data_IF_148677362413
#
_entry.id   IF_148677362413
#
_cell.length_a   1.000
_cell.length_b   1.000
_cell.length_c   1.000
_cell.angle_alpha   90.00
_cell.angle_beta   90.00
_cell.angle_gamma   90.00
#
_symmetry.space_group_name_H-M   'P 1'
#
loop_
_entity.id
_entity.type
_entity.pdbx_description
1 polymer ?
#
# COMPACT_ATOMS: atom_id res chain seq x y z
N UNK A 1 4.73 13.87 2.87
CA UNK A 1 5.02 14.09 4.09
C UNK A 1 5.52 13.06 4.86
N UNK A 2 6.48 12.73 5.48
CA UNK A 2 6.50 11.54 6.49
C UNK A 2 5.25 10.83 6.92
N UNK A 3 4.22 11.12 7.45
CA UNK A 3 3.57 11.15 8.27
C UNK A 3 2.41 10.12 7.17
N UNK A 4 2.14 10.80 6.07
CA UNK A 4 1.64 10.03 5.28
C UNK A 4 2.04 9.44 4.57
N UNK A 5 3.74 8.78 4.09
CA UNK A 5 4.25 8.26 3.46
C UNK A 5 3.58 6.76 4.73
N UNK A 6 4.12 6.93 6.01
CA UNK A 6 3.95 5.81 6.96
C UNK A 6 2.36 5.06 7.19
N UNK A 7 1.72 6.14 6.61
CA UNK A 7 -0.12 6.17 6.88
C UNK A 7 -0.04 4.97 5.91
N UNK A 8 0.40 5.43 4.61
CA UNK A 8 -0.30 4.55 3.44
C UNK A 8 0.97 3.27 3.33
N UNK A 9 1.87 3.10 3.44
CA UNK A 9 2.86 1.71 3.78
C UNK A 9 1.97 1.27 5.00
N UNK A 10 1.54 1.55 5.58
CA UNK A 10 0.39 0.70 6.58
C UNK A 10 -0.81 0.37 5.90
N UNK A 11 -1.82 1.07 5.03
CA UNK A 11 -2.96 0.87 4.46
C UNK A 11 -2.49 -0.52 3.58
N UNK A 12 -1.34 -0.46 2.86
CA UNK A 12 -0.64 -1.57 2.22
C UNK A 12 -0.80 -2.92 2.79
N UNK A 13 -0.02 -2.74 4.39
CA UNK A 13 0.27 -4.18 4.78
C UNK A 13 -0.43 -4.60 5.25
N UNK A 14 -1.82 -3.51 5.99
CA UNK A 14 -2.98 -3.80 6.31
C UNK A 14 -4.23 -4.35 5.07
N UNK A 15 -3.96 -5.43 4.55
CA UNK A 15 -4.47 -5.96 3.17
C UNK A 15 -5.05 -7.08 3.93
N UNK A 16 -6.67 -6.89 3.82
CA UNK A 16 -7.25 -8.20 4.21
C UNK A 16 -7.56 -9.01 2.96
N UNK A 17 -7.32 -8.69 1.78
CA UNK A 17 -7.47 -9.66 1.10
C UNK A 17 -6.15 -10.92 0.21
N UNK A 18 -5.42 -10.61 1.50
CA UNK A 18 -4.48 -11.65 1.71
C UNK A 18 -4.57 -12.94 1.98
N UNK A 19 -4.65 -13.98 1.10
CA UNK A 19 -4.87 -15.57 1.21
C UNK A 19 -4.40 -16.10 2.81
N UNK A 20 -4.96 -16.54 3.79
CA UNK A 20 -5.02 -17.42 4.70
C UNK A 20 -4.80 -16.65 5.64
N UNK A 21 -5.58 -15.11 5.85
CA UNK A 21 -5.63 -14.28 6.61
C UNK A 21 -6.63 -15.10 7.62
N UNK A 22 -6.31 -15.35 9.34
CA UNK A 22 -6.86 -15.49 9.91
C UNK A 22 -7.84 -14.64 10.26
N UNK A 23 -7.69 -13.16 10.88
CA UNK A 23 -8.26 -12.28 11.97
C UNK A 23 -8.97 -11.19 10.45
N UNK A 24 -9.63 -11.32 9.63
CA UNK A 24 -10.19 -10.38 8.48
C UNK A 24 -10.47 -9.23 9.22
N UNK A 25 -11.37 -9.52 10.20
CA UNK A 25 -11.94 -8.39 11.00
C UNK A 25 -11.57 -7.28 11.57
N UNK A 26 -10.27 -7.78 12.41
CA UNK A 26 -9.10 -6.92 12.63
C UNK A 26 -8.56 -5.98 11.95
N UNK A 27 -7.87 -6.69 11.08
CA UNK A 27 -7.19 -6.31 9.86
C UNK A 27 -8.58 -5.15 9.29
N UNK A 28 -9.59 -5.28 8.70
CA UNK A 28 -10.39 -4.25 8.01
C UNK A 28 -10.52 -3.50 9.27
N UNK A 29 -10.83 -3.45 10.49
CA UNK A 29 -10.87 -1.92 11.57
C UNK A 29 -9.77 -1.32 11.57
N UNK A 30 -8.65 -2.15 11.90
CA UNK A 30 -7.09 -1.30 11.58
C UNK A 30 -7.01 -0.74 10.41
N UNK A 31 -7.39 -1.16 9.34
CA UNK A 31 -6.91 -0.49 7.78
C UNK A 31 -8.14 0.75 8.18
N UNK A 32 -9.30 0.85 8.35
CA UNK A 32 -10.50 1.87 8.28
C UNK A 32 -9.82 2.67 9.61
N UNK A 33 -9.27 2.62 10.44
CA UNK A 33 -8.29 3.66 11.75
C UNK A 33 -7.43 4.15 10.78
N UNK A 34 -6.32 3.60 10.15
CA UNK A 34 -5.49 4.50 8.95
C UNK A 34 -6.42 5.12 8.28
N UNK A 35 -7.18 4.90 7.67
CA UNK A 35 -7.76 5.81 6.52
C UNK A 35 -8.44 6.88 7.51
N UNK A 36 -9.30 6.77 8.55
CA UNK A 36 -9.85 7.84 9.38
C UNK A 36 -8.77 9.03 9.86
N UNK A 37 -7.31 8.79 10.53
CA UNK A 37 -6.80 9.05 10.69
C UNK A 37 -5.53 10.27 10.15
N UNK A 38 -5.21 9.33 8.84
CA UNK A 38 -4.82 9.76 7.49
C UNK A 38 -5.72 11.20 6.89
N UNK A 39 -6.87 11.28 6.80
CA UNK A 39 -8.35 12.14 5.93
C UNK A 39 -7.98 13.09 7.43
N UNK A 40 -8.14 12.98 8.31
CA UNK A 40 -8.06 14.17 9.59
C UNK A 40 -6.65 14.76 9.62
N UNK A 41 -5.35 13.87 9.45
CA UNK A 41 -3.99 14.65 9.28
C UNK A 41 -4.29 15.46 7.91
N UNK A 42 -4.89 15.01 6.55
CA UNK A 42 -4.61 15.98 5.64
C UNK A 42 -5.30 17.08 5.81
N UNK A 43 -6.59 17.09 6.21
CA UNK A 43 -7.46 18.48 6.65
C UNK A 43 -6.67 19.05 8.01
N UNK A 44 -5.78 18.58 8.82
CA UNK A 44 -5.25 19.44 9.19
C UNK A 44 -3.98 20.05 9.47
N UNK A 45 -3.01 19.37 8.86
CA UNK A 45 -1.87 19.77 8.33
C UNK A 45 -2.13 20.74 7.01
N UNK A 46 -2.98 20.06 6.07
CA UNK A 46 -3.26 20.49 4.59
C UNK A 46 -4.52 21.28 4.28
N UNK A 47 -5.03 22.24 5.25
CA UNK A 47 -6.19 22.43 5.19
C UNK A 47 -6.60 23.34 3.90
N UNK A 48 -5.27 24.39 3.07
CA UNK A 48 -5.61 24.69 1.97
C UNK A 48 -5.24 23.70 0.76
N UNK A 49 -5.18 22.19 0.32
CA UNK A 49 -5.17 21.33 -0.62
C UNK A 49 -6.42 20.47 -0.36
N UNK A 50 -7.43 21.00 -0.60
CA UNK A 50 -8.94 20.38 -1.00
C UNK A 50 -8.51 18.83 -1.61
N UNK A 51 -8.98 17.91 -1.38
CA UNK A 51 -8.83 16.39 -2.15
C UNK A 51 -7.55 15.63 -1.77
N UNK A 52 -6.43 16.20 -0.79
CA UNK A 52 -5.06 15.57 -0.62
C UNK A 52 -5.24 14.25 0.08
N UNK A 53 -6.15 13.88 0.59
CA UNK A 53 -6.62 12.75 1.30
C UNK A 53 -6.69 11.86 0.05
N UNK A 54 -7.83 11.90 -1.11
CA UNK A 54 -7.92 11.22 -1.90
C UNK A 54 -7.30 11.25 -3.23
N UNK A 55 -6.39 12.14 -3.02
CA UNK A 55 -4.98 12.15 -4.08
C UNK A 55 -3.84 11.26 -3.60
N UNK A 56 -3.59 11.26 -2.64
CA UNK A 56 -2.78 10.05 -1.96
C UNK A 56 -3.46 8.85 -2.11
N UNK A 57 -5.12 8.48 -2.12
CA UNK A 57 -5.15 7.20 -1.88
C UNK A 57 -5.24 6.81 -3.52
N UNK A 58 -4.89 7.75 -4.53
CA UNK A 58 -5.19 7.52 -6.09
C UNK A 58 -3.53 6.67 -6.43
N UNK A 59 -2.75 7.26 -5.73
CA UNK A 59 -1.39 6.66 -5.28
C UNK A 59 -1.25 4.68 -5.37
N UNK A 60 -2.19 4.57 -4.53
CA UNK A 60 -2.02 2.97 -4.28
C UNK A 60 -2.44 2.15 -5.52
N UNK A 61 -3.03 2.41 -5.83
CA UNK A 61 -3.30 1.39 -7.49
C UNK A 61 -1.86 1.47 -8.29
N UNK A 62 -1.56 2.77 -8.44
CA UNK A 62 -0.17 2.99 -9.16
C UNK A 62 0.87 2.02 -8.80
N UNK A 63 1.01 2.50 -7.35
CA UNK A 63 1.60 1.61 -6.47
C UNK A 63 2.18 -0.22 -6.86
N UNK A 64 0.51 -0.63 -6.53
CA UNK A 64 0.52 -2.32 -6.87
C UNK A 64 0.98 -2.01 -8.18
N UNK A 65 0.48 -1.80 -9.02
CA UNK A 65 1.20 -2.08 -10.76
C UNK A 65 2.73 -1.90 -10.82
N UNK A 66 3.23 -1.12 -10.26
CA UNK A 66 4.32 -0.81 -10.07
C UNK A 66 5.50 -2.37 -9.10
N UNK A 67 5.00 -2.54 -8.20
CA UNK A 67 5.84 -3.58 -7.40
C UNK A 67 5.14 -4.91 -8.69
N UNK A 68 3.86 -5.04 -8.79
CA UNK A 68 3.44 -6.21 -9.62
C UNK A 68 4.96 -6.32 -10.71
N UNK A 69 4.77 -5.38 -11.47
CA UNK A 69 6.21 -5.20 -13.00
C UNK A 69 7.52 -5.83 -12.41
N UNK A 70 7.69 -4.86 -11.29
CA UNK A 70 9.07 -5.22 -10.48
C UNK A 70 9.47 -6.29 -9.93
N UNK A 71 7.89 -7.07 -9.53
CA UNK A 71 8.14 -8.68 -8.91
C UNK A 71 8.25 -9.47 -10.50
N UNK A 72 7.29 -9.35 -11.49
CA UNK A 72 7.87 -9.92 -12.43
C UNK A 72 9.04 -10.41 -12.67
N UNK A 73 9.46 -8.67 -12.94
CA UNK A 73 10.92 -8.65 -13.31
C UNK A 73 11.97 -9.77 -12.28
N UNK A 74 12.00 -9.71 -11.21
CA UNK A 74 12.87 -9.99 -10.51
C UNK A 74 12.31 -11.87 -10.45
N UNK A 75 11.13 -12.04 -10.70
CA UNK A 75 10.97 -13.28 -11.00
C UNK A 75 11.34 -14.09 -11.58
N UNK A 76 12.13 -13.53 -12.89
CA UNK A 76 12.15 -13.55 -14.03
C UNK A 76 13.38 -14.04 -14.37
N UNK A 77 14.23 -12.84 -13.48
CA UNK A 77 15.94 -13.24 -13.38
C UNK A 77 15.95 -14.03 -12.80
N UNK A 78 15.13 -14.64 -11.40
CA UNK A 78 15.58 -15.46 -10.65
C UNK A 78 15.37 -16.95 -11.55
N UNK A 79 14.18 -17.22 -12.51
CA UNK A 79 13.75 -18.29 -12.68
C UNK A 79 15.17 -18.64 -13.54
N UNK A 80 15.62 -17.39 -14.84
CA UNK A 80 17.03 -17.60 -15.46
C UNK A 80 18.14 -18.40 -14.68
N UNK A 81 18.34 -17.49 -13.03
CA UNK A 81 19.60 -18.04 -12.21
C UNK A 81 19.78 -19.36 -11.83
N UNK A 82 18.35 -20.07 -11.57
CA UNK A 82 17.82 -21.05 -11.53
C UNK A 82 18.08 -22.39 -12.53
N UNK A 83 17.88 -21.39 -13.74
CA UNK A 83 17.71 -22.42 -15.01
C UNK A 83 18.99 -22.33 -15.83
N UNK A 84 19.93 -21.70 -15.63
CA UNK A 84 21.50 -22.05 -15.93
C UNK A 84 22.56 -22.88 -14.96
N UNK A 85 22.04 -23.87 -14.71
CA UNK A 85 22.67 -25.08 -14.56
C UNK A 85 22.84 -25.41 -15.45
N UNK A 86 23.88 -25.04 -15.81
CA UNK A 86 24.56 -26.56 -17.11
C UNK A 86 24.97 -27.40 -16.20
#
# INVERSE_FOLDING_TARGET
>A
DQAEYVALKAIVLLNPDVKGLKNRPDVDALREKIFSCLDEYCRRAHSSEEGRFASLLLRLPALRSISLKSFEHLFYFHLIAEGNIG
#
